data_IF_533020253761
#
_entry.id   IF_533020253761
#
_cell.length_a   1.000
_cell.length_b   1.000
_cell.length_c   1.000
_cell.angle_alpha   90.00
_cell.angle_beta   90.00
_cell.angle_gamma   90.00
#
_symmetry.space_group_name_H-M   'P 1'
#
loop_
_entity.id
_entity.type
_entity.pdbx_description
1 polymer ?
#
# COMPACT_ATOMS: atom_id res chain seq x y z
N UNK A 1 -6.23 0.85 11.67
CA UNK A 1 -5.09 -0.27 10.92
C UNK A 1 -3.85 -0.03 11.10
N UNK A 2 -3.01 -1.03 10.31
CA UNK A 2 -1.40 -1.21 11.55
C UNK A 2 -1.23 -1.55 9.72
N UNK A 3 -0.10 -0.73 8.83
CA UNK A 3 1.07 -1.35 8.14
C UNK A 3 2.50 -0.74 8.40
N UNK A 4 3.33 -2.22 8.24
CA UNK A 4 4.56 -2.30 8.31
C UNK A 4 5.34 -3.01 7.87
N UNK A 5 6.61 -3.02 7.58
CA UNK A 5 7.50 -3.32 6.76
C UNK A 5 9.06 -4.04 7.52
N UNK A 6 9.52 -4.69 7.27
CA UNK A 6 9.31 -5.97 6.07
C UNK A 6 7.96 -7.11 6.49
N UNK A 7 7.32 -7.85 5.43
CA UNK A 7 6.61 -8.90 6.13
C UNK A 7 7.91 -9.90 6.37
N UNK A 8 7.99 -10.76 6.98
CA UNK A 8 8.59 -12.05 7.70
C UNK A 8 8.08 -13.12 6.45
N UNK A 9 7.12 -13.41 6.16
CA UNK A 9 6.49 -14.93 5.71
C UNK A 9 5.42 -14.62 4.81
N UNK A 10 4.34 -13.92 4.78
CA UNK A 10 3.36 -13.83 3.49
C UNK A 10 3.63 -12.22 3.65
N UNK A 11 3.13 -11.35 2.56
CA UNK A 11 2.89 -10.03 2.08
C UNK A 11 1.61 -9.53 2.93
N UNK A 12 0.76 -10.39 2.77
CA UNK A 12 -0.51 -9.55 3.38
C UNK A 12 -0.19 -9.52 5.14
N UNK A 13 1.07 -9.78 5.89
CA UNK A 13 1.44 -9.00 7.05
C UNK A 13 1.71 -8.13 7.35
N UNK A 14 1.96 -7.01 6.15
CA UNK A 14 2.10 -5.82 5.54
C UNK A 14 1.11 -4.67 6.07
N UNK A 15 -0.27 -5.28 5.78
CA UNK A 15 -1.65 -4.88 5.93
C UNK A 15 -2.53 -5.33 7.01
N UNK A 16 -3.03 -4.64 8.25
CA UNK A 16 -3.43 -5.40 9.58
C UNK A 16 -4.91 -4.11 9.68
N UNK A 17 -5.85 -4.81 9.49
CA UNK A 17 -6.98 -4.44 10.58
C UNK A 17 -7.05 -4.74 11.75
N UNK A 18 -7.30 -4.31 12.71
CA UNK A 18 -7.75 -4.72 14.39
C UNK A 18 -7.33 -6.20 14.80
N UNK A 19 -5.73 -5.29 14.42
CA UNK A 19 -4.13 -6.10 15.07
C UNK A 19 -4.13 -7.20 14.25
N UNK A 20 -4.91 -8.01 13.17
CA UNK A 20 -4.87 -9.38 11.79
C UNK A 20 -4.53 -8.65 10.94
N UNK A 21 -3.70 -9.85 10.09
CA UNK A 21 -3.10 -9.74 8.80
C UNK A 21 -4.41 -9.70 8.28
N UNK A 22 -5.05 -8.95 6.96
CA UNK A 22 -6.05 -8.82 6.44
C UNK A 22 -5.42 -10.44 5.40
N UNK A 23 -6.93 -11.01 5.07
CA UNK A 23 -6.86 -12.35 4.18
C UNK A 23 -6.68 -12.07 2.95
N UNK A 24 -5.34 -13.10 2.03
CA UNK A 24 -4.90 -12.70 0.64
C UNK A 24 -5.90 -12.64 -0.33
N UNK A 25 -7.86 -12.79 -0.01
CA UNK A 25 -8.25 -12.75 -0.64
C UNK A 25 -8.73 -10.23 -0.87
N UNK A 26 -8.63 -10.20 0.08
CA UNK A 26 -8.64 -8.99 0.73
C UNK A 26 -6.98 -8.08 -0.18
N UNK A 27 -6.35 -8.77 0.12
CA UNK A 27 -5.13 -7.71 -0.10
C UNK A 27 -4.86 -7.99 -1.79
N UNK A 28 -5.26 -9.18 -2.82
CA UNK A 28 -5.78 -8.74 -4.43
C UNK A 28 -7.31 -8.04 -4.28
N UNK A 29 -8.31 -8.28 -3.85
CA UNK A 29 -9.36 -7.33 -3.49
C UNK A 29 -8.79 -5.30 -3.80
N UNK A 30 -8.03 -5.26 -3.06
CA UNK A 30 -7.69 -4.18 -2.83
C UNK A 30 -6.91 -3.47 -3.47
N UNK A 31 -6.03 -4.47 -3.98
CA UNK A 31 -5.22 -4.43 -5.26
C UNK A 31 -5.50 -3.82 -6.50
N UNK A 32 -7.07 -4.55 -6.80
CA UNK A 32 -7.65 -4.43 -7.98
C UNK A 32 -8.34 -3.45 -7.82
N UNK A 33 -8.99 -3.31 -6.49
CA UNK A 33 -9.60 -1.38 -6.75
C UNK A 33 -8.60 -0.32 -6.89
N UNK A 34 -7.48 -0.57 -6.65
CA UNK A 34 -6.47 0.52 -7.31
C UNK A 34 -5.84 0.86 -8.12
N UNK A 35 -5.88 -0.56 -9.24
CA UNK A 35 -4.95 -0.67 -10.22
C UNK A 35 -5.07 -0.12 -11.43
N UNK A 36 -6.24 0.03 -11.52
CA UNK A 36 -6.93 1.43 -12.69
C UNK A 36 -5.58 2.55 -12.67
N UNK A 37 -5.73 2.79 -10.99
CA UNK A 37 -5.50 4.37 -10.74
C UNK A 37 -3.83 4.23 -10.74
N UNK A 38 -3.15 2.84 -10.40
CA UNK A 38 -1.61 2.82 -10.41
C UNK A 38 -1.23 2.77 -12.08
N UNK A 39 -2.15 1.82 -13.13
CA UNK A 39 -1.86 2.36 -14.32
C UNK A 39 -2.15 3.41 -15.02
N UNK A 40 -2.37 4.32 -14.76
CA UNK A 40 -2.28 5.83 -15.43
C UNK A 40 -1.41 6.53 -14.46
N UNK A 41 -1.19 6.34 -13.62
CA UNK A 41 -0.31 7.06 -12.56
C UNK A 41 1.16 6.65 -13.88
N UNK A 42 0.72 5.10 -14.02
CA UNK A 42 2.47 4.48 -14.68
C UNK A 42 2.29 4.87 -16.08
N UNK A 43 1.82 5.33 -16.44
CA UNK A 43 1.42 6.02 -17.61
C UNK A 43 1.53 7.29 -17.78
N UNK A 44 1.30 7.77 -17.08
CA UNK A 44 1.56 9.31 -17.06
C UNK A 44 3.05 9.91 -16.92
N UNK A 45 3.76 9.08 -15.99
CA UNK A 45 5.34 9.07 -15.34
C UNK A 45 5.61 8.71 -16.57
N UNK A 46 5.40 7.30 -17.54
CA UNK A 46 6.54 6.73 -18.59
C UNK A 46 6.23 8.15 -19.92
N UNK A 47 5.38 8.72 -19.80
CA UNK A 47 4.67 9.41 -21.05
C UNK A 47 5.69 10.81 -20.53
N UNK A 48 6.08 11.61 -19.02
CA UNK A 48 7.26 12.68 -19.17
C UNK A 48 8.50 12.02 -18.92
N UNK A 49 8.46 10.57 -19.10
CA UNK A 49 9.88 9.95 -19.08
C UNK A 49 10.53 9.46 -17.48
N UNK A 50 9.78 9.19 -16.40
CA UNK A 50 9.78 9.16 -15.75
C UNK A 50 9.44 7.44 -15.55
N UNK A 51 9.89 6.77 -14.56
CA UNK A 51 9.86 4.87 -13.85
C UNK A 51 8.12 4.98 -13.07
N UNK A 52 7.94 3.74 -13.71
CA UNK A 52 6.94 3.31 -12.72
C UNK A 52 6.86 3.33 -11.59
N UNK A 53 5.54 3.54 -11.03
CA UNK A 53 5.50 3.27 -9.06
C UNK A 53 6.44 1.76 -8.96
N UNK A 54 7.06 1.84 -7.91
CA UNK A 54 7.49 0.76 -7.23
C UNK A 54 6.84 0.56 -6.50
N UNK A 55 7.36 -1.34 -6.23
CA UNK A 55 6.33 -1.92 -5.19
C UNK A 55 6.08 -1.54 -3.88
N UNK A 56 6.99 -0.44 -3.28
CA UNK A 56 6.33 -0.13 -1.76
C UNK A 56 5.47 1.14 -1.99
N UNK A 57 5.83 1.79 -3.10
CA UNK A 57 4.89 2.95 -2.84
C UNK A 57 2.90 2.04 -3.87
N UNK A 58 3.04 1.41 -4.33
CA UNK A 58 1.92 0.62 -4.26
C UNK A 58 1.21 -0.35 -3.39
N UNK A 59 2.04 -0.91 -2.48
CA UNK A 59 1.81 -1.32 -1.00
C UNK A 59 1.18 -0.46 -0.19
N UNK A 60 1.96 0.84 -0.04
CA UNK A 60 1.38 1.54 0.68
C UNK A 60 -0.12 2.69 0.74
N UNK A 61 0.22 2.82 -1.24
CA UNK A 61 -1.47 3.32 -1.68
C UNK A 61 -2.44 2.34 -1.30
N UNK A 62 -2.26 0.98 -1.19
CA UNK A 62 -2.96 -0.32 -1.02
C UNK A 62 -3.39 -0.50 0.58
N UNK A 63 -2.47 0.00 1.71
CA UNK A 63 -2.64 -0.10 2.86
C UNK A 63 -3.42 1.12 3.15
N UNK A 64 -3.33 2.27 2.51
CA UNK A 64 -4.46 3.66 2.52
C UNK A 64 -5.65 3.33 2.62
N UNK A 65 -5.85 2.62 1.20
CA UNK A 65 -7.43 2.10 0.83
C UNK A 65 -8.27 1.16 1.59
N UNK A 66 -6.98 -0.01 1.97
CA UNK A 66 -7.55 -0.77 2.99
C UNK A 66 -8.41 -0.40 4.09
N UNK A 67 -7.46 0.99 4.71
CA UNK A 67 -7.43 1.42 6.03
C UNK A 67 -9.16 2.20 6.05
N UNK A 68 -8.79 3.27 5.11
CA UNK A 68 -9.97 3.62 4.20
C UNK A 68 -11.66 3.19 4.29
N UNK A 69 -11.44 2.11 3.39
CA UNK A 69 -12.75 1.05 3.45
C UNK A 69 -12.96 0.21 4.23
N UNK A 70 -12.12 0.15 5.55
CA UNK A 70 -12.54 -0.88 6.66
C UNK A 70 -12.81 0.27 7.81
N UNK A 71 -12.79 1.62 7.77
CA UNK A 71 -12.82 2.81 8.01
C UNK A 71 -12.06 2.27 9.56
N UNK A 72 -10.68 2.57 9.53
CA UNK A 72 -10.13 2.44 11.18
C UNK A 72 -10.26 3.73 11.82
N UNK A 73 -10.41 3.98 13.03
CA UNK A 73 -10.43 5.20 13.75
C UNK A 73 -9.00 5.64 13.55
N UNK A 74 -7.93 4.87 13.31
CA UNK A 74 -6.68 5.23 13.59
C UNK A 74 -5.53 4.04 13.09
N UNK A 75 -4.61 4.80 12.16
CA UNK A 75 -3.77 4.32 11.28
C UNK A 75 -2.32 4.57 11.74
N UNK A 76 -1.40 3.18 12.40
CA UNK A 76 -0.37 3.12 12.37
C UNK A 76 0.60 2.86 11.49
N UNK A 77 0.98 3.65 10.75
CA UNK A 77 2.20 3.62 9.60
C UNK A 77 3.92 4.26 10.02
N UNK A 78 4.09 2.67 10.07
CA UNK A 78 5.51 2.16 9.79
C UNK A 78 5.92 2.83 8.73
N UNK A 79 7.41 3.73 8.88
CA UNK A 79 7.97 4.33 7.48
C UNK A 79 8.94 3.05 6.83
N UNK A 80 9.07 3.04 5.43
CA UNK A 80 9.85 1.88 5.14
C UNK A 80 11.39 2.15 4.92
N UNK A 81 11.48 2.97 4.13
CA UNK A 81 13.01 3.69 4.37
C UNK A 81 12.81 5.10 4.74
N UNK A 82 13.79 5.20 5.86
CA UNK A 82 14.12 6.38 5.95
C UNK A 82 12.84 7.63 6.68
N UNK A 83 12.50 8.40 6.22
CA UNK A 83 11.20 8.99 6.20
C UNK A 83 10.72 10.08 5.38
N UNK A 84 12.08 11.34 5.08
CA UNK A 84 11.57 12.49 4.20
C UNK A 84 10.90 12.28 2.90
N UNK A 85 11.70 10.86 2.14
CA UNK A 85 11.15 10.50 0.65
C UNK A 85 10.97 9.63 0.99
N UNK A 86 9.74 8.80 1.91
CA UNK A 86 9.32 7.28 2.15
C UNK A 86 8.01 7.80 1.18
N UNK A 87 7.35 6.40 0.73
CA UNK A 87 6.34 6.48 0.06
C UNK A 87 4.85 6.75 1.13
N UNK A 88 5.72 6.66 2.59
CA UNK A 88 4.51 6.98 4.01
C UNK A 88 4.16 8.09 4.18
N UNK A 89 5.13 9.21 3.44
CA UNK A 89 5.36 10.59 3.92
C UNK A 89 5.01 11.28 2.53
#
# INVERSE_FOLDING_TARGET
GRTTSPHLQIATERISIDGHPISPRLYVDTFREIEPYVQMIDAQSEEAGGPAMSKFEVLTAMAYAAFAEAPVDVAVVEVGLGGRWDATN
#
